data_IF_159294462756
#
_entry.id   IF_159294462756
#
_cell.length_a   1.000
_cell.length_b   1.000
_cell.length_c   1.000
_cell.angle_alpha   90.00
_cell.angle_beta   90.00
_cell.angle_gamma   90.00
#
_symmetry.space_group_name_H-M   'P 1'
#
loop_
_entity.id
_entity.type
_entity.pdbx_description
1 polymer ?
#
# COMPACT_ATOMS: atom_id res chain seq x y z
N UNK A 1 0.97 10.75 -7.23
CA UNK A 1 1.43 11.53 -6.56
C UNK A 1 2.42 11.98 -6.01
N UNK A 2 2.90 13.40 -5.84
CA UNK A 2 4.20 13.63 -5.02
C UNK A 2 4.08 13.61 -3.60
N UNK A 3 5.09 13.65 -3.14
CA UNK A 3 5.15 13.55 -1.37
C UNK A 3 4.18 14.71 -0.58
N UNK A 4 4.16 15.87 -1.23
CA UNK A 4 3.55 16.94 -0.68
C UNK A 4 1.80 16.86 -1.23
N UNK A 5 1.36 16.17 -2.29
CA UNK A 5 0.37 15.73 -2.56
C UNK A 5 -0.75 14.64 -1.85
N UNK A 6 0.06 13.67 -1.17
CA UNK A 6 0.04 11.94 -0.19
C UNK A 6 -0.13 12.93 1.12
N UNK A 7 0.66 14.00 1.28
CA UNK A 7 0.59 14.77 2.74
C UNK A 7 -0.21 15.51 2.81
N UNK A 8 -0.72 16.56 1.76
CA UNK A 8 -1.69 17.05 1.69
C UNK A 8 -3.31 15.83 1.83
N UNK A 9 -3.16 15.15 1.47
CA UNK A 9 -4.47 14.27 1.07
C UNK A 9 -4.77 13.03 2.73
N UNK A 10 -3.45 13.22 3.09
CA UNK A 10 -3.66 12.26 4.28
C UNK A 10 -4.13 12.22 5.38
N UNK A 11 -3.49 14.11 5.54
CA UNK A 11 -3.30 15.35 6.81
C UNK A 11 -2.10 14.23 7.27
N UNK A 12 -1.18 13.89 6.86
CA UNK A 12 -0.07 13.42 7.57
C UNK A 12 1.16 14.41 7.35
N UNK A 13 2.46 14.59 8.09
CA UNK A 13 3.31 15.30 8.22
C UNK A 13 4.32 15.01 7.44
N UNK A 14 4.97 14.99 6.38
CA UNK A 14 6.17 14.79 5.51
C UNK A 14 6.81 14.02 6.45
N UNK A 15 7.30 14.05 7.77
CA UNK A 15 8.77 13.72 8.67
C UNK A 15 7.83 12.21 8.90
N UNK A 16 7.00 12.19 8.91
CA UNK A 16 5.70 10.81 9.19
C UNK A 16 5.65 9.74 8.83
N UNK A 17 5.56 10.71 7.35
CA UNK A 17 5.80 9.85 5.79
C UNK A 17 7.10 9.09 5.66
N UNK A 18 8.08 9.94 6.03
CA UNK A 18 9.37 9.55 5.62
C UNK A 18 9.81 8.46 7.07
N UNK A 19 9.21 8.39 8.09
CA UNK A 19 9.71 7.75 9.11
C UNK A 19 9.02 6.25 8.85
N UNK A 20 7.76 6.35 8.05
CA UNK A 20 6.90 5.18 7.88
C UNK A 20 7.47 4.68 6.63
N UNK A 21 7.99 5.43 5.64
CA UNK A 21 8.78 4.97 4.38
C UNK A 21 10.07 4.26 4.94
N UNK A 22 10.58 4.84 6.52
CA UNK A 22 11.98 4.06 6.65
C UNK A 22 11.74 2.63 6.99
N UNK A 23 10.60 3.00 7.97
CA UNK A 23 10.05 1.73 8.88
C UNK A 23 9.16 0.65 7.35
N UNK A 24 9.91 1.09 6.05
CA UNK A 24 9.23 -0.41 5.35
C UNK A 24 7.93 -0.25 5.11
N UNK A 25 6.60 0.57 6.05
CA UNK A 25 5.24 0.98 6.37
C UNK A 25 5.22 0.94 4.81
N UNK A 26 5.33 2.15 3.89
CA UNK A 26 5.25 2.71 3.08
C UNK A 26 6.31 2.56 2.06
N UNK A 27 6.00 1.80 0.81
CA UNK A 27 6.86 1.43 -0.52
C UNK A 27 6.78 2.55 -1.41
N UNK A 28 7.40 3.63 -1.47
CA UNK A 28 7.50 4.52 -2.44
C UNK A 28 8.16 3.95 -3.63
N UNK A 29 7.15 4.02 -4.63
CA UNK A 29 7.80 3.64 -6.30
C UNK A 29 8.74 4.55 -6.66
N UNK A 30 10.42 3.79 -6.83
CA UNK A 30 11.14 4.28 -7.76
C UNK A 30 11.13 4.77 -8.87
N UNK A 31 11.59 5.37 -9.83
CA UNK A 31 12.39 6.36 -9.59
C UNK A 31 11.17 7.97 -9.82
N UNK A 32 11.30 8.70 -8.26
CA UNK A 32 10.58 10.02 -8.35
C UNK A 32 9.76 9.84 -7.35
N UNK A 33 9.72 9.08 -6.05
CA UNK A 33 9.06 9.09 -4.91
C UNK A 33 7.28 9.84 -5.23
N UNK A 34 6.93 8.70 -5.94
CA UNK A 34 5.49 8.96 -6.14
C UNK A 34 4.47 7.77 -5.10
N UNK A 35 3.52 7.94 -4.97
CA UNK A 35 2.85 7.14 -3.72
C UNK A 35 1.78 7.02 -5.20
N UNK A 36 0.93 5.54 -4.71
CA UNK A 36 -0.12 5.23 -5.15
C UNK A 36 -1.51 5.57 -4.31
N UNK A 37 -2.62 5.36 -5.34
CA UNK A 37 -3.83 5.47 -4.29
C UNK A 37 -3.58 3.91 -2.97
N UNK A 38 -3.34 3.24 -3.52
CA UNK A 38 -2.61 1.94 -2.84
C UNK A 38 -2.26 2.37 -1.15
N UNK A 39 -0.85 3.31 -1.43
CA UNK A 39 -0.37 3.84 -0.80
C UNK A 39 -1.22 4.65 0.74
N UNK A 40 -2.24 5.64 -0.26
CA UNK A 40 -3.24 6.49 0.16
C UNK A 40 -3.84 5.29 1.40
N UNK A 41 -4.49 4.44 0.67
CA UNK A 41 -4.95 3.81 1.43
C UNK A 41 -4.46 3.18 2.68
N UNK A 42 -3.29 2.49 2.78
CA UNK A 42 -2.56 2.16 3.70
C UNK A 42 -1.89 3.32 4.64
N UNK A 43 -1.89 4.62 4.45
CA UNK A 43 -1.58 5.32 5.23
C UNK A 43 -2.74 5.66 6.33
N UNK A 44 -3.88 5.91 5.58
CA UNK A 44 -4.76 5.79 6.69
C UNK A 44 -5.20 4.96 7.43
N UNK A 45 -5.08 3.48 6.88
CA UNK A 45 -5.30 2.52 7.92
C UNK A 45 -3.95 2.70 9.25
N UNK A 46 -2.97 2.86 9.02
CA UNK A 46 -2.13 3.42 9.91
C UNK A 46 -2.22 4.20 10.77
N UNK A 47 -2.87 5.23 9.98
CA UNK A 47 -3.54 6.33 11.14
C UNK A 47 -4.34 5.88 12.04
N UNK A 48 -5.73 5.09 11.23
CA UNK A 48 -6.91 5.13 12.05
C UNK A 48 -6.48 3.17 13.36
N UNK A 49 -5.34 2.58 12.68
CA UNK A 49 -4.77 1.94 13.60
C UNK A 49 -4.40 2.60 15.48
N UNK A 50 -3.38 3.65 14.48
CA UNK A 50 -2.60 4.22 16.08
C UNK A 50 -3.31 5.01 16.34
N UNK A 51 -4.56 5.68 16.06
CA UNK A 51 -5.19 6.71 16.56
C UNK A 51 -6.76 5.68 17.49
N UNK A 52 -7.22 5.22 16.63
CA UNK A 52 -8.73 4.97 17.01
C UNK A 52 -8.41 3.44 17.94
N UNK A 53 -7.76 2.55 17.08
CA UNK A 53 -7.19 1.63 18.08
C UNK A 53 -5.99 1.32 18.65
N UNK A 54 -5.12 2.63 19.06
CA UNK A 54 -3.92 2.58 19.92
C UNK A 54 -3.24 1.58 19.72
N UNK A 55 -2.96 0.85 18.61
CA UNK A 55 -2.16 -0.26 18.36
C UNK A 55 -0.20 0.47 18.27
N UNK A 56 -0.01 -0.39 18.71
CA UNK A 56 1.68 0.16 18.71
C UNK A 56 2.01 -0.32 17.68
N UNK A 57 3.87 0.50 17.39
CA UNK A 57 4.22 0.45 15.77
C UNK A 57 4.31 -1.25 15.56
N UNK A 58 4.98 -1.96 16.49
CA UNK A 58 4.98 -3.25 16.47
C UNK A 58 4.01 -4.09 15.74
N UNK A 59 2.44 -3.40 16.43
CA UNK A 59 1.21 -4.65 15.80
C UNK A 59 0.70 -3.65 14.34
N UNK A 60 0.96 -2.70 14.32
CA UNK A 60 1.07 -1.93 13.00
C UNK A 60 1.29 -2.39 11.62
N UNK A 61 3.20 -3.19 12.29
CA UNK A 61 4.01 -3.80 11.41
C UNK A 61 2.99 -5.38 11.06
N UNK A 62 2.87 -5.85 12.51
CA UNK A 62 2.38 -7.37 11.84
C UNK A 62 1.00 -7.15 11.19
N UNK A 63 -0.09 -5.99 11.49
CA UNK A 63 -1.62 -5.82 10.41
C UNK A 63 -0.93 -5.45 8.95
N UNK A 64 0.04 -4.84 8.94
CA UNK A 64 0.20 -4.14 7.56
C UNK A 64 1.15 -5.67 6.75
N UNK A 65 1.71 -6.14 7.43
CA UNK A 65 2.42 -7.50 6.83
C UNK A 65 1.66 -8.48 6.29
N UNK A 66 0.68 -9.27 7.39
CA UNK A 66 -0.75 -9.47 6.92
C UNK A 66 -1.78 -8.83 5.90
N UNK A 67 -1.70 -7.81 5.57
CA UNK A 67 -2.18 -7.52 4.86
C UNK A 67 -1.29 -7.62 3.32
N UNK A 68 -0.50 -7.34 3.15
CA UNK A 68 1.04 -7.50 2.09
C UNK A 68 0.98 -8.87 1.70
N UNK A 69 0.67 -10.03 2.58
CA UNK A 69 0.34 -11.90 2.32
C UNK A 69 -0.45 -11.46 2.15
N UNK A 70 -1.77 -11.16 1.76
CA UNK A 70 -3.32 -11.36 1.36
C UNK A 70 -3.40 -10.29 -0.15
N UNK A 71 -2.59 -9.49 0.20
CA UNK A 71 -2.49 -8.47 -1.59
C UNK A 71 -2.13 -9.37 -2.49
N UNK A 72 -0.45 -10.37 -2.09
CA UNK A 72 0.01 -10.84 -2.62
C UNK A 72 -0.36 -12.12 -3.08
N UNK A 73 -1.47 -12.87 -2.44
CA UNK A 73 -2.16 -14.14 -2.72
C UNK A 73 -3.50 -13.88 -3.74
N UNK A 74 -4.00 -12.58 -3.16
CA UNK A 74 -5.07 -11.72 -4.54
C UNK A 74 -4.72 -11.54 -5.78
N UNK A 75 -3.02 -11.10 -5.67
CA UNK A 75 -2.36 -10.80 -6.87
C UNK A 75 -2.18 -12.02 -7.56
N UNK A 76 -1.82 -12.88 -7.15
CA UNK A 76 -1.55 -14.28 -7.71
C UNK A 76 -3.07 -14.89 -8.51
N UNK A 77 -3.83 -15.08 -7.94
CA UNK A 77 -5.20 -15.36 -8.08
C UNK A 77 -6.13 -14.48 -9.74
N UNK A 78 -5.73 -13.07 -9.81
CA UNK A 78 -5.83 -12.37 -10.56
C UNK A 78 -4.77 -12.59 -11.51
N UNK A 79 -3.87 -12.51 -11.62
CA UNK A 79 -2.63 -13.29 -12.91
C UNK A 79 -3.28 -14.49 -13.47
N UNK A 80 -3.46 -15.41 -12.42
CA UNK A 80 -3.90 -16.93 -12.72
C UNK A 80 -5.20 -16.76 -13.74
N UNK A 81 -6.26 -15.89 -13.13
CA UNK A 81 -7.60 -15.66 -14.17
C UNK A 81 -7.38 -14.88 -15.24
N UNK A 82 -6.30 -14.47 -15.44
CA UNK A 82 -5.97 -13.20 -16.34
C UNK A 82 -5.83 -14.12 -17.43
N UNK A 83 -4.90 -14.81 -17.09
CA UNK A 83 -3.84 -15.83 -17.82
C UNK A 83 -4.95 -16.90 -18.70
N UNK A 84 -6.05 -17.08 -17.92
CA UNK A 84 -7.50 -18.14 -18.63
C UNK A 84 -8.52 -17.24 -19.69
N UNK A 85 -7.84 -15.71 -19.71
CA UNK A 85 -8.77 -14.97 -20.89
C UNK A 85 -8.28 -14.62 -21.80
N UNK A 86 -6.74 -14.40 -21.98
CA UNK A 86 -5.74 -14.12 -22.62
C UNK A 86 -5.70 -15.78 -23.94
N UNK A 87 -6.09 -16.75 -23.39
CA UNK A 87 -6.10 -18.05 -23.78
C UNK A 87 -6.97 -18.18 -25.04
N UNK A 88 -7.91 -17.17 -25.18
CA UNK A 88 -9.09 -17.50 -26.02
C UNK A 88 -9.32 -16.01 -26.82
N UNK A 89 -8.20 -15.70 -27.30
CA UNK A 89 -8.20 -14.68 -29.18
C UNK A 89 -7.47 -15.45 -30.32
N UNK A 90 -7.92 -16.34 -30.74
CA UNK A 90 -6.83 -16.87 -31.80
C UNK A 90 -8.37 -16.07 -33.03
N UNK A 91 -7.92 -15.23 -34.01
CA UNK A 91 -8.99 -14.79 -34.65
C UNK A 91 -8.58 -15.74 -35.83
N UNK A 92 -9.57 -16.74 -36.80
CA UNK A 92 -9.27 -17.45 -37.88
C UNK A 92 -9.28 -16.94 -39.13
#
# INVERSE_FOLDING_TARGET
MQLQEFADRSHLDSSTIEAWVNAEWLVARRPGQQFSEQDLARARLIQDLKGDLGVNDEGIALVLYLLDQLYGLRCLLRDIQAMRTTGYERPH
#
